data_IF_762018489106
#
_entry.id   IF_762018489106
#
_cell.length_a   1.000
_cell.length_b   1.000
_cell.length_c   1.000
_cell.angle_alpha   90.00
_cell.angle_beta   90.00
_cell.angle_gamma   90.00
#
_symmetry.space_group_name_H-M   'P 1'
#
loop_
_entity.id
_entity.type
_entity.pdbx_description
1 polymer ?
#
# COMPACT_ATOMS: atom_id res chain seq x y z
N UNK A 1 -50.74 79.37 -8.43
CA UNK A 1 -51.00 79.99 -6.99
C UNK A 1 -50.27 79.69 -6.42
N UNK A 2 -49.94 80.60 -5.66
CA UNK A 2 -48.72 80.79 -4.78
C UNK A 2 -49.62 80.18 -3.34
N UNK A 3 -48.57 79.67 -2.57
CA UNK A 3 -48.73 80.49 -0.92
C UNK A 3 -47.69 78.78 -0.37
N UNK A 4 -46.79 78.88 0.37
CA UNK A 4 -45.91 79.85 1.41
C UNK A 4 -45.29 79.08 2.08
N UNK A 5 -43.69 78.71 2.93
CA UNK A 5 -43.32 77.74 3.54
C UNK A 5 -43.78 78.97 5.12
N UNK A 6 -43.43 78.13 6.21
CA UNK A 6 -42.24 78.88 7.13
C UNK A 6 -41.28 77.67 7.87
N UNK A 7 -40.52 79.03 7.87
CA UNK A 7 -39.56 78.32 8.36
C UNK A 7 -39.93 77.79 10.00
N UNK A 8 -38.89 77.25 11.02
CA UNK A 8 -38.86 77.08 12.14
C UNK A 8 -37.10 76.40 12.49
N UNK A 9 -36.74 76.75 13.36
CA UNK A 9 -35.32 77.18 13.95
C UNK A 9 -34.84 75.86 14.30
N UNK A 10 -33.62 75.24 14.47
CA UNK A 10 -32.33 74.31 14.70
C UNK A 10 -32.28 74.94 16.24
N UNK A 11 -32.60 73.97 16.88
CA UNK A 11 -32.04 74.26 18.86
C UNK A 11 -30.40 73.00 18.28
N UNK A 12 -29.71 73.38 18.82
CA UNK A 12 -28.06 72.58 18.77
C UNK A 12 -28.50 72.29 20.28
N UNK A 13 -28.14 70.62 20.49
CA UNK A 13 -28.04 69.81 21.72
C UNK A 13 -26.40 69.96 21.80
N UNK A 14 -25.87 69.88 22.59
CA UNK A 14 -24.22 69.23 22.93
C UNK A 14 -23.71 68.35 22.58
N UNK A 15 -22.73 67.16 21.88
CA UNK A 15 -22.20 66.50 22.06
C UNK A 15 -21.82 65.55 23.37
N UNK A 16 -22.25 64.79 23.87
CA UNK A 16 -21.79 64.07 24.56
C UNK A 16 -20.76 62.69 24.20
N UNK A 17 -19.18 62.79 23.79
CA UNK A 17 -18.31 62.15 23.56
C UNK A 17 -18.35 60.52 24.56
N UNK A 18 -18.74 59.50 23.91
CA UNK A 18 -19.28 58.20 23.90
C UNK A 18 -17.82 57.89 23.85
N UNK A 19 -16.58 56.72 24.36
CA UNK A 19 -15.58 56.75 24.35
C UNK A 19 -16.26 55.07 24.15
N UNK A 20 -15.77 54.46 22.75
CA UNK A 20 -16.10 53.15 22.76
C UNK A 20 -14.78 52.54 22.48
N UNK A 21 -14.14 52.19 23.62
CA UNK A 21 -12.90 51.58 23.56
C UNK A 21 -13.07 49.37 22.95
N UNK A 22 -12.53 49.89 22.22
CA UNK A 22 -12.55 48.02 21.19
C UNK A 22 -11.53 47.37 21.68
N UNK A 23 -12.32 46.73 22.58
CA UNK A 23 -11.43 45.55 23.16
C UNK A 23 -10.99 44.81 21.85
N UNK A 24 -9.97 44.64 21.01
CA UNK A 24 -9.54 43.62 20.07
C UNK A 24 -9.00 42.37 20.55
N UNK A 25 -10.26 41.18 20.99
CA UNK A 25 -9.94 39.96 21.22
C UNK A 25 -8.83 39.46 19.94
N UNK A 26 -7.62 39.41 20.47
CA UNK A 26 -6.42 38.88 19.19
C UNK A 26 -6.98 37.28 19.69
N UNK A 27 -7.85 36.44 18.64
CA UNK A 27 -8.08 35.00 18.71
C UNK A 27 -6.66 34.65 17.88
N UNK A 28 -5.62 34.50 18.87
CA UNK A 28 -4.22 33.32 18.26
C UNK A 28 -5.12 32.06 17.49
N UNK A 29 -5.08 31.97 16.42
CA UNK A 29 -5.34 30.80 15.95
C UNK A 29 -3.64 29.76 16.38
N UNK A 30 -4.27 28.47 16.86
CA UNK A 30 -3.39 27.85 17.10
C UNK A 30 -2.50 27.49 15.98
N UNK A 31 -1.03 27.26 16.17
CA UNK A 31 0.00 27.72 15.24
C UNK A 31 -0.63 26.30 14.62
N UNK A 32 -0.91 25.95 13.36
CA UNK A 32 -0.63 24.40 12.41
C UNK A 32 1.00 24.23 12.42
N UNK A 33 1.56 23.32 13.79
CA UNK A 33 2.41 22.86 13.76
C UNK A 33 2.72 22.30 12.30
N UNK A 34 3.52 22.45 11.35
CA UNK A 34 4.39 21.58 10.53
C UNK A 34 4.15 20.23 10.69
N UNK A 35 3.46 19.72 9.82
CA UNK A 35 3.09 17.89 9.95
C UNK A 35 4.60 17.35 9.87
N UNK A 36 5.74 18.27 9.50
CA UNK A 36 7.06 17.86 9.41
C UNK A 36 7.80 17.65 10.48
N UNK A 37 7.52 18.09 11.54
CA UNK A 37 8.01 18.24 12.92
C UNK A 37 7.38 17.28 13.51
N UNK A 38 5.58 16.69 13.76
CA UNK A 38 4.67 15.93 14.10
C UNK A 38 5.52 14.35 14.65
N UNK A 39 5.72 14.45 15.95
CA UNK A 39 6.16 12.93 16.57
C UNK A 39 4.97 12.20 15.70
N UNK A 40 5.76 10.96 15.01
CA UNK A 40 5.06 10.05 14.84
C UNK A 40 4.83 8.68 15.98
N UNK A 41 3.34 8.60 15.89
CA UNK A 41 2.72 7.57 16.94
C UNK A 41 2.06 6.52 16.12
N UNK A 42 2.84 5.46 16.62
CA UNK A 42 2.54 3.95 15.99
C UNK A 42 1.49 3.34 17.09
N UNK A 43 0.53 2.41 16.48
CA UNK A 43 -0.53 1.10 17.00
C UNK A 43 -0.32 0.27 16.18
N UNK A 44 0.09 -0.68 16.82
CA UNK A 44 -0.26 -2.52 16.83
C UNK A 44 -1.29 -2.97 17.09
N UNK A 45 -1.96 -3.65 16.16
CA UNK A 45 -3.55 -4.49 17.08
C UNK A 45 -3.84 -5.48 16.05
N UNK A 46 -4.16 -6.22 16.70
CA UNK A 46 -4.74 -8.04 16.32
C UNK A 46 -5.83 -7.56 16.15
N UNK A 47 -6.21 -7.78 15.43
CA UNK A 47 -8.09 -7.73 14.26
C UNK A 47 -8.54 -9.29 14.03
N UNK A 48 -9.76 -8.98 14.37
CA UNK A 48 -10.66 -10.79 13.69
C UNK A 48 -10.15 -10.42 12.04
N UNK A 49 -9.98 -11.27 11.25
CA UNK A 49 -10.51 -11.61 10.04
C UNK A 49 -12.00 -12.07 10.13
N UNK A 50 -12.61 -12.00 8.90
CA UNK A 50 -13.77 -12.66 8.58
C UNK A 50 -13.92 -14.37 9.17
N UNK A 51 -12.70 -14.52 8.84
CA UNK A 51 -13.09 -16.01 9.07
C UNK A 51 -12.58 -16.35 10.09
N UNK A 52 -13.39 -17.55 11.33
CA UNK A 52 -13.29 -17.54 12.37
C UNK A 52 -12.15 -17.79 13.19
N UNK A 53 -11.32 -17.31 14.42
CA UNK A 53 -10.05 -17.68 14.80
C UNK A 53 -8.83 -17.31 13.73
N UNK A 54 -8.91 -16.45 12.93
CA UNK A 54 -7.55 -15.79 12.51
C UNK A 54 -8.00 -14.31 13.11
N UNK A 55 -6.64 -14.08 13.42
CA UNK A 55 -6.21 -12.46 13.72
C UNK A 55 -5.44 -12.18 12.80
N UNK A 56 -5.49 -10.80 12.48
CA UNK A 56 -4.70 -10.28 11.44
C UNK A 56 -4.08 -8.74 12.35
N UNK A 57 -2.60 -9.07 12.04
CA UNK A 57 -1.87 -7.69 12.32
C UNK A 57 -1.91 -6.64 11.47
N UNK A 58 -2.16 -5.74 12.24
CA UNK A 58 -2.54 -3.91 11.38
C UNK A 58 -1.93 -3.02 12.29
N UNK A 59 -1.02 -2.18 11.49
CA UNK A 59 -0.15 -1.13 12.08
C UNK A 59 -0.80 -0.11 11.79
N UNK A 60 -0.92 0.92 12.72
CA UNK A 60 -1.43 2.44 12.19
C UNK A 60 -0.19 3.19 12.48
N UNK A 61 -0.15 4.21 11.37
CA UNK A 61 0.96 5.49 12.10
C UNK A 61 0.41 6.88 11.31
N UNK A 62 0.77 7.23 12.60
CA UNK A 62 -0.43 8.53 12.30
C UNK A 62 0.27 10.28 13.24
N UNK A 63 0.48 11.22 12.76
CA UNK A 63 1.06 12.18 13.52
C UNK A 63 0.40 12.29 14.66
N UNK A 64 0.98 13.04 15.75
CA UNK A 64 0.58 12.64 17.52
C UNK A 64 -0.42 14.04 17.49
N UNK A 65 -1.64 14.06 17.90
CA UNK A 65 -2.43 14.81 18.08
C UNK A 65 -3.18 14.50 16.91
N UNK A 66 -3.52 13.74 15.80
CA UNK A 66 -4.59 13.80 14.61
C UNK A 66 -5.75 13.55 14.99
N UNK A 67 -6.83 14.41 14.60
CA UNK A 67 -7.76 14.37 15.17
C UNK A 67 -8.77 14.06 13.56
N UNK A 68 -8.31 14.62 12.41
CA UNK A 68 -8.69 14.96 11.02
C UNK A 68 -8.71 13.65 10.46
N UNK A 69 -9.61 12.72 10.14
CA UNK A 69 -10.09 11.40 9.15
C UNK A 69 -11.17 11.61 8.31
N UNK A 70 -10.27 11.67 7.11
CA UNK A 70 -11.19 11.45 5.75
C UNK A 70 -10.60 10.80 4.87
N UNK A 71 -11.55 10.47 3.82
CA UNK A 71 -11.61 9.37 2.93
C UNK A 71 -9.65 10.22 1.90
N UNK A 72 -9.55 11.19 2.07
CA UNK A 72 -8.15 11.52 1.28
C UNK A 72 -7.05 11.67 2.08
N UNK A 73 -7.38 11.31 3.27
CA UNK A 73 -5.90 10.85 3.70
C UNK A 73 -5.51 9.51 4.78
N UNK A 74 -6.75 8.94 4.64
CA UNK A 74 -6.58 7.56 5.58
C UNK A 74 -6.17 6.51 4.00
N UNK A 75 -5.30 6.05 4.25
CA UNK A 75 -3.92 5.03 3.40
C UNK A 75 -3.93 3.59 3.74
N UNK A 76 -4.14 2.36 3.40
CA UNK A 76 -4.08 0.89 3.63
C UNK A 76 -2.88 0.59 2.27
N UNK A 77 -1.89 0.11 3.09
CA UNK A 77 -0.70 -0.52 2.22
C UNK A 77 -1.20 -2.09 2.23
N UNK A 78 -0.45 -2.58 1.36
CA UNK A 78 -1.03 -4.00 1.03
C UNK A 78 0.50 -4.48 0.25
N UNK A 79 0.79 -5.54 1.04
CA UNK A 79 2.44 -5.84 0.95
C UNK A 79 2.28 -6.93 -0.06
N UNK A 80 3.90 -7.38 -0.84
CA UNK A 80 4.19 -8.11 -1.70
C UNK A 80 4.21 -10.02 -1.65
N UNK A 81 4.50 -10.32 -2.23
CA UNK A 81 4.67 -11.78 -1.99
C UNK A 81 5.11 -12.75 -0.85
N UNK A 82 6.31 -11.86 -0.38
CA UNK A 82 7.06 -12.96 0.50
C UNK A 82 7.23 -11.92 1.60
N UNK A 83 7.75 -10.49 2.11
CA UNK A 83 7.85 -9.74 3.23
C UNK A 83 6.20 -9.38 3.33
N UNK A 84 5.82 -9.39 5.24
CA UNK A 84 5.20 -8.92 5.42
C UNK A 84 5.12 -6.63 5.23
N UNK A 85 3.89 -6.31 5.50
CA UNK A 85 3.40 -5.07 5.47
C UNK A 85 4.75 -4.54 6.27
N UNK A 86 5.21 -4.99 7.15
CA UNK A 86 6.27 -3.76 8.58
C UNK A 86 7.13 -3.25 7.25
N UNK A 87 7.81 -4.95 7.01
CA UNK A 87 9.22 -4.71 6.15
C UNK A 87 9.18 -3.72 5.38
N UNK A 88 8.30 -4.06 4.12
CA UNK A 88 7.76 -3.21 2.49
C UNK A 88 7.76 -1.80 2.81
N UNK A 89 7.05 -1.68 4.33
CA UNK A 89 6.75 -0.21 4.12
C UNK A 89 6.80 0.55 5.38
N UNK A 90 7.71 0.45 6.66
CA UNK A 90 7.85 1.22 7.36
C UNK A 90 9.49 0.32 8.35
N UNK A 91 10.16 0.20 6.97
CA UNK A 91 11.32 -0.22 7.16
C UNK A 91 12.50 0.57 8.32
N UNK A 92 13.05 0.20 9.57
CA UNK A 92 13.11 1.57 10.88
C UNK A 92 14.43 1.73 10.48
N UNK A 93 15.18 1.74 9.50
CA UNK A 93 16.64 2.29 8.69
C UNK A 93 16.54 3.58 7.91
N UNK A 94 17.50 4.43 8.75
CA UNK A 94 17.43 5.60 8.23
C UNK A 94 15.87 5.87 7.87
N UNK A 95 16.00 7.32 7.00
CA UNK A 95 14.49 7.49 6.72
C UNK A 95 13.84 6.66 5.81
N UNK A 96 13.89 4.92 5.69
CA UNK A 96 13.71 4.45 4.55
C UNK A 96 11.94 4.09 5.06
N UNK A 97 11.26 4.15 5.75
CA UNK A 97 9.72 3.93 6.39
C UNK A 97 9.67 4.96 5.14
N UNK A 98 8.61 4.34 3.82
CA UNK A 98 7.45 4.91 3.39
C UNK A 98 6.01 5.54 4.40
N UNK A 99 5.82 4.30 5.65
CA UNK A 99 4.72 5.21 6.60
C UNK A 99 5.11 6.78 7.00
N UNK A 100 6.37 6.73 7.58
CA UNK A 100 6.51 7.96 8.09
C UNK A 100 6.72 9.00 7.09
N UNK A 101 7.50 8.65 6.09
CA UNK A 101 7.46 9.42 4.93
C UNK A 101 5.97 9.92 4.80
N UNK A 102 4.52 9.39 4.38
CA UNK A 102 3.61 9.58 4.35
C UNK A 102 2.61 10.47 5.37
N UNK A 103 3.36 10.01 6.58
CA UNK A 103 2.81 10.54 8.12
C UNK A 103 3.00 11.94 7.92
N UNK A 104 4.49 12.17 7.84
CA UNK A 104 5.29 13.27 7.70
C UNK A 104 4.31 14.50 6.75
N UNK A 105 3.41 13.78 5.84
CA UNK A 105 2.41 14.88 4.98
C UNK A 105 1.22 14.51 5.39
N UNK A 106 1.05 14.34 6.06
CA UNK A 106 -0.58 14.66 6.89
C UNK A 106 -1.44 12.91 6.54
N UNK A 107 -1.26 12.48 6.07
CA UNK A 107 -1.64 11.02 6.15
C UNK A 107 -1.57 9.84 7.22
N UNK A 108 -2.74 9.45 7.38
CA UNK A 108 -2.84 8.07 8.47
C UNK A 108 -2.43 6.74 7.75
N UNK A 109 -1.66 6.13 8.13
CA UNK A 109 -0.85 5.19 7.60
C UNK A 109 -1.59 3.97 7.89
N UNK A 110 -1.86 3.08 7.78
CA UNK A 110 -2.04 1.48 7.86
C UNK A 110 -1.46 0.42 6.96
N UNK A 111 -0.95 -0.64 7.55
CA UNK A 111 -0.66 -1.57 6.73
C UNK A 111 -0.86 -3.22 7.97
N UNK A 112 -0.84 -3.73 6.90
CA UNK A 112 -1.36 -5.16 7.14
C UNK A 112 -0.98 -6.39 6.45
N UNK A 113 -0.54 -7.42 7.56
CA UNK A 113 -0.41 -8.57 6.87
C UNK A 113 -1.75 -9.89 7.03
N UNK A 114 -1.43 -9.88 5.41
CA UNK A 114 -2.25 -11.15 5.21
C UNK A 114 -2.17 -12.60 6.66
N UNK A 115 -3.31 -13.21 6.36
CA UNK A 115 -2.94 -14.51 6.97
C UNK A 115 -1.64 -15.18 6.75
N UNK A 116 -1.17 -15.71 7.62
CA UNK A 116 0.18 -16.54 7.42
C UNK A 116 1.32 -15.80 6.75
N UNK A 117 1.14 -14.47 7.01
CA UNK A 117 2.39 -13.27 6.91
C UNK A 117 2.67 -12.97 8.25
N UNK A 118 3.78 -12.50 8.23
CA UNK A 118 4.07 -11.81 9.31
C UNK A 118 3.89 -11.89 10.88
N UNK A 119 3.15 -10.86 11.59
CA UNK A 119 2.80 -11.20 12.87
C UNK A 119 0.89 -11.44 12.75
N UNK A 120 0.48 -11.56 11.46
CA UNK A 120 -0.65 -12.29 11.60
C UNK A 120 -0.57 -13.81 11.63
N UNK A 121 -1.91 -14.81 12.43
CA UNK A 121 -2.32 -16.14 12.44
C UNK A 121 -1.49 -16.65 11.37
N UNK A 122 -0.90 -17.88 11.98
CA UNK A 122 -0.79 -18.83 10.75
C UNK A 122 -1.40 -19.93 11.23
N UNK A 123 -1.62 -20.98 9.73
CA UNK A 123 -2.52 -22.41 9.87
C UNK A 123 -1.27 -23.06 9.87
N UNK A 124 -1.67 -24.21 10.33
CA UNK A 124 -0.97 -25.44 11.15
C UNK A 124 0.04 -25.76 9.49
N UNK A 125 -0.67 -25.91 8.54
CA UNK A 125 0.35 -26.31 7.21
C UNK A 125 1.71 -25.13 7.43
N UNK A 126 1.93 -24.06 7.83
CA UNK A 126 2.84 -23.41 7.76
C UNK A 126 3.88 -24.14 9.03
N UNK A 127 3.72 -24.59 9.79
CA UNK A 127 4.85 -25.48 10.72
C UNK A 127 4.29 -27.13 10.30
N UNK A 128 3.70 -27.53 9.42
CA UNK A 128 4.41 -28.72 8.59
C UNK A 128 5.42 -28.53 7.74
N UNK A 129 5.85 -29.92 7.28
CA UNK A 129 6.48 -29.81 5.87
C UNK A 129 5.67 -29.32 4.77
N UNK A 130 6.17 -28.53 3.91
CA UNK A 130 5.05 -27.74 3.11
C UNK A 130 4.63 -28.79 1.89
N UNK A 131 4.84 -29.94 1.44
CA UNK A 131 4.81 -30.76 0.87
C UNK A 131 3.58 -31.57 0.98
N UNK A 132 3.17 -31.44 2.15
CA UNK A 132 2.57 -32.35 3.04
C UNK A 132 0.62 -31.57 2.92
N UNK A 133 0.90 -30.38 2.69
CA UNK A 133 -0.32 -29.60 2.42
C UNK A 133 -0.42 -28.99 0.92
N UNK A 134 -2.00 -28.39 0.34
CA UNK A 134 -1.65 -27.48 -0.58
C UNK A 134 -0.93 -26.01 -0.86
N UNK A 135 -1.03 -25.18 -1.41
CA UNK A 135 -0.57 -23.74 -1.25
C UNK A 135 -1.31 -23.00 -0.29
N UNK A 136 -0.78 -22.51 0.76
CA UNK A 136 -1.98 -21.25 1.30
C UNK A 136 -1.80 -20.10 1.22
N UNK A 137 -3.39 -19.76 2.02
CA UNK A 137 -2.99 -17.97 1.04
C UNK A 137 -3.47 -17.40 -0.28
N UNK A 138 -4.29 -18.15 -0.86
CA UNK A 138 -5.03 -17.81 -1.85
C UNK A 138 -5.25 -16.62 -1.92
N UNK A 139 -5.30 -15.81 -3.27
CA UNK A 139 -6.02 -14.65 -3.33
C UNK A 139 -7.08 -14.23 -2.94
N UNK A 140 -8.26 -15.51 -3.06
CA UNK A 140 -10.08 -15.62 -2.32
C UNK A 140 -9.70 -15.27 -0.28
N UNK A 141 -8.77 -15.90 -0.38
CA UNK A 141 -8.53 -15.35 1.30
C UNK A 141 -7.66 -14.51 1.47
N UNK A 142 -7.13 -13.82 0.77
CA UNK A 142 -6.24 -12.79 1.06
C UNK A 142 -7.33 -11.67 0.77
N UNK A 143 -8.24 -11.50 0.17
CA UNK A 143 -9.29 -10.65 -0.51
C UNK A 143 -10.19 -10.29 1.12
N UNK A 144 -10.57 -11.58 1.76
CA UNK A 144 -11.38 -11.88 2.78
C UNK A 144 -10.95 -11.16 4.31
N UNK A 145 -9.22 -11.01 4.01
CA UNK A 145 -8.39 -10.10 4.78
C UNK A 145 -8.23 -8.68 4.66
N UNK A 146 -8.47 -8.17 3.49
CA UNK A 146 -8.20 -6.81 2.75
C UNK A 146 -9.33 -6.26 3.64
N UNK A 147 -10.55 -7.11 3.26
CA UNK A 147 -12.36 -6.79 3.74
C UNK A 147 -12.07 -6.49 5.54
N UNK A 148 -11.50 -6.91 6.00
CA UNK A 148 -11.37 -7.06 7.42
C UNK A 148 -10.49 -5.80 7.55
N UNK A 149 -9.65 -5.51 7.44
CA UNK A 149 -8.50 -4.58 7.54
C UNK A 149 -9.17 -3.00 7.22
N UNK A 150 -10.20 -3.09 5.50
CA UNK A 150 -10.90 -2.34 5.23
C UNK A 150 -12.58 -1.46 6.15
N UNK A 151 -12.95 -2.73 6.55
CA UNK A 151 -14.03 -2.81 7.64
C UNK A 151 -13.72 -1.82 9.16
N UNK A 152 -12.42 -2.22 9.30
CA UNK A 152 -11.69 -2.23 10.72
C UNK A 152 -11.99 -0.85 10.53
N UNK A 153 -10.78 -0.28 9.87
CA UNK A 153 -10.16 1.01 9.46
C UNK A 153 -11.86 2.23 9.14
N UNK A 154 -12.56 1.78 8.34
CA UNK A 154 -13.45 2.45 8.00
C UNK A 154 -14.37 2.49 9.62
N UNK A 155 -14.54 1.48 9.94
CA UNK A 155 -15.33 1.88 11.42
C UNK A 155 -14.82 2.37 12.96
N UNK A 156 -13.15 2.45 12.56
CA UNK A 156 -12.52 3.07 13.42
C UNK A 156 -11.98 4.71 13.36
N UNK A 157 -12.34 4.93 12.21
CA UNK A 157 -11.68 6.51 11.79
C UNK A 157 -12.68 7.07 11.20
N UNK A 158 -14.47 6.68 11.19
CA UNK A 158 -15.67 7.23 11.15
C UNK A 158 -15.35 7.62 9.25
N UNK A 159 -14.77 6.76 8.20
CA UNK A 159 -14.93 7.14 6.68
C UNK A 159 -15.24 6.14 6.15
N UNK A 160 -15.72 6.82 5.01
CA UNK A 160 -17.06 5.89 3.94
C UNK A 160 -15.75 4.80 2.91
N UNK A 161 -14.40 5.48 2.72
CA UNK A 161 -14.10 4.90 1.86
C UNK A 161 -12.46 4.69 2.53
N UNK A 162 -11.29 3.63 1.63
CA UNK A 162 -10.05 4.12 1.90
C UNK A 162 -9.34 4.25 0.73
N UNK A 163 -8.50 4.95 0.40
CA UNK A 163 -7.24 4.81 -0.51
C UNK A 163 -6.64 3.45 -0.13
N UNK A 164 -6.07 2.71 -1.43
CA UNK A 164 -5.54 1.28 -0.90
C UNK A 164 -4.13 1.37 -1.93
N UNK A 165 -3.09 1.11 -1.62
CA UNK A 165 -1.57 1.41 -2.27
C UNK A 165 -1.09 -0.10 -1.76
N UNK A 166 -0.91 -0.78 -3.00
CA UNK A 166 0.18 -2.16 -3.35
C UNK A 166 0.94 -2.20 -4.13
N UNK A 167 1.80 -2.91 -3.47
CA UNK A 167 2.37 -3.44 -4.11
C UNK A 167 3.15 -4.95 -4.94
N UNK A 168 3.41 -4.98 -6.00
CA UNK A 168 3.56 -6.25 -6.63
C UNK A 168 2.38 -7.14 -6.51
N UNK A 169 2.44 -8.09 -5.48
CA UNK A 169 1.06 -9.07 -5.16
C UNK A 169 -0.09 -8.36 -4.77
N UNK A 170 0.65 -7.54 -3.76
CA UNK A 170 -0.36 -6.69 -3.19
C UNK A 170 -0.85 -5.78 -3.86
N UNK A 171 -0.36 -5.23 -5.39
CA UNK A 171 -1.45 -4.25 -6.54
C UNK A 171 -1.78 -5.20 -7.02
N UNK A 172 -1.60 -6.44 -7.14
CA UNK A 172 -2.43 -7.56 -8.05
C UNK A 172 -3.80 -7.83 -7.09
N UNK A 173 -3.77 -7.77 -5.64
CA UNK A 173 -4.66 -7.98 -4.40
C UNK A 173 -5.43 -6.81 -4.57
N UNK A 174 -4.97 -5.27 -3.97
CA UNK A 174 -5.66 -4.03 -4.03
C UNK A 174 -6.28 -3.97 -5.51
N UNK A 175 -6.15 -4.64 -6.39
CA UNK A 175 -7.32 -4.26 -7.73
C UNK A 175 -8.27 -5.26 -8.03
N UNK A 176 -8.08 -6.61 -7.62
CA UNK A 176 -9.06 -7.37 -7.11
C UNK A 176 -9.78 -6.88 -6.40
N UNK A 177 -9.33 -6.42 -4.70
CA UNK A 177 -10.45 -5.89 -4.33
C UNK A 177 -11.06 -4.80 -4.67
N UNK A 178 -10.38 -3.98 -5.36
CA UNK A 178 -11.14 -2.93 -5.75
C UNK A 178 -12.11 -2.87 -7.29
N UNK A 179 -11.86 -4.32 -7.87
CA UNK A 179 -12.88 -4.63 -8.92
C UNK A 179 -14.26 -5.21 -8.10
N UNK A 180 -14.72 -5.73 -7.26
CA UNK A 180 -15.49 -6.87 -6.19
C UNK A 180 -16.20 -5.25 -5.46
N UNK A 181 -15.36 -4.63 -4.73
CA UNK A 181 -15.85 -3.55 -3.99
C UNK A 181 -14.93 -1.72 -4.11
N UNK A 182 -15.54 -1.18 -5.22
CA UNK A 182 -15.41 -0.41 -5.62
C UNK A 182 -15.78 0.26 -4.80
N UNK A 183 -17.15 0.74 -4.19
CA UNK A 183 -17.48 1.45 -3.13
C UNK A 183 -16.66 2.34 -1.74
N UNK A 184 -16.02 0.63 -1.53
CA UNK A 184 -14.95 0.87 -0.42
C UNK A 184 -13.68 1.42 -0.67
N UNK A 185 -13.19 2.17 -1.90
CA UNK A 185 -11.84 1.90 -1.91
C UNK A 185 -12.40 4.09 -2.76
N UNK A 186 -11.36 4.47 -2.09
CA UNK A 186 -10.99 6.15 -2.64
C UNK A 186 -10.27 6.32 -4.03
N UNK A 187 -9.01 5.68 -3.68
CA UNK A 187 -8.08 5.58 -4.70
C UNK A 187 -7.37 4.60 -4.40
N UNK A 188 -6.74 4.29 -5.63
CA UNK A 188 -5.94 3.29 -5.71
C UNK A 188 -4.81 3.16 -6.29
N UNK A 189 -3.51 3.00 -5.63
CA UNK A 189 -2.46 2.71 -6.44
C UNK A 189 -1.52 1.15 -6.55
N UNK A 190 -1.48 0.96 -7.68
CA UNK A 190 -0.88 -0.25 -8.51
C UNK A 190 0.33 -0.34 -8.78
N UNK A 191 1.45 -0.51 -8.12
CA UNK A 191 2.97 -0.62 -7.56
C UNK A 191 3.52 -1.72 -8.20
N UNK A 192 3.63 -2.10 -8.88
CA UNK A 192 4.83 -2.86 -9.72
C UNK A 192 3.32 -4.53 -10.09
N UNK A 193 2.29 -4.04 -10.53
CA UNK A 193 1.31 -4.89 -10.57
C UNK A 193 1.24 -6.60 -11.39
N UNK A 194 0.86 -7.47 -11.13
CA UNK A 194 0.81 -8.34 -12.41
C UNK A 194 -1.02 -8.62 -13.38
N UNK A 195 -1.29 -8.53 -14.03
CA UNK A 195 -2.37 -8.38 -14.62
C UNK A 195 -2.89 -9.19 -16.06
N UNK A 196 -2.42 -9.01 -17.03
CA UNK A 196 -2.07 -9.81 -18.31
C UNK A 196 -1.38 -11.39 -18.26
N UNK A 197 -1.97 -12.22 -19.07
CA UNK A 197 -1.09 -13.27 -19.59
C UNK A 197 0.23 -12.89 -20.50
N UNK A 198 1.29 -13.12 -20.09
CA UNK A 198 2.46 -12.79 -20.72
C UNK A 198 3.54 -14.17 -20.12
N UNK A 199 4.49 -14.45 -21.60
CA UNK A 199 5.14 -15.56 -21.63
C UNK A 199 6.43 -15.53 -21.04
N UNK A 200 6.93 -13.77 -20.75
CA UNK A 200 8.01 -13.44 -20.24
C UNK A 200 8.44 -13.84 -18.74
N UNK A 201 7.36 -14.26 -18.05
CA UNK A 201 7.13 -14.99 -16.88
C UNK A 201 7.84 -16.07 -16.17
N UNK A 202 8.99 -16.17 -15.77
CA UNK A 202 8.93 -17.61 -14.82
C UNK A 202 8.20 -18.12 -14.17
N UNK A 203 6.90 -17.39 -14.15
CA UNK A 203 5.72 -18.18 -13.33
C UNK A 203 4.30 -18.30 -14.22
N UNK A 204 4.57 -18.91 -15.59
CA UNK A 204 3.40 -19.79 -16.74
C UNK A 204 3.98 -20.84 -17.13
N UNK A 205 4.00 -21.03 -18.50
CA UNK A 205 4.51 -22.42 -18.66
C UNK A 205 5.84 -22.32 -19.06
N UNK A 206 6.23 -23.71 -18.78
CA UNK A 206 7.57 -24.06 -18.86
C UNK A 206 8.17 -23.51 -17.34
N UNK A 207 7.53 -23.04 -16.48
CA UNK A 207 8.18 -22.43 -14.76
C UNK A 207 8.44 -23.58 -14.22
N UNK A 208 8.95 -23.52 -13.15
CA UNK A 208 8.99 -24.33 -11.88
C UNK A 208 7.69 -24.80 -11.01
N UNK A 209 6.60 -23.79 -11.43
CA UNK A 209 5.06 -23.57 -11.47
C UNK A 209 4.62 -24.54 -12.03
N UNK A 210 4.48 -25.28 -12.93
CA UNK A 210 3.90 -26.04 -14.11
C UNK A 210 4.33 -27.51 -13.72
N UNK A 211 3.01 -28.10 -13.52
CA UNK A 211 2.62 -29.87 -12.76
C UNK A 211 3.34 -30.13 -14.64
N UNK A 212 4.52 -30.93 -14.18
CA UNK A 212 5.17 -31.16 -15.79
C UNK A 212 4.30 -32.47 -16.38
N UNK A 213 3.27 -33.02 -15.45
CA UNK A 213 2.69 -34.28 -16.13
C UNK A 213 1.55 -33.52 -16.72
N UNK A 214 0.83 -32.50 -16.29
CA UNK A 214 -0.31 -31.55 -16.78
C UNK A 214 0.10 -30.10 -16.89
N UNK A 215 0.58 -29.79 -17.96
CA UNK A 215 1.01 -28.47 -18.16
C UNK A 215 0.22 -27.31 -18.19
N UNK A 216 -1.41 -27.54 -17.82
CA UNK A 216 -2.07 -26.70 -17.01
C UNK A 216 -2.75 -26.81 -15.90
N UNK A 217 -2.13 -27.08 -15.14
CA UNK A 217 -2.13 -27.27 -13.84
C UNK A 217 -0.70 -26.72 -13.13
N UNK A 218 -1.25 -26.72 -11.84
CA UNK A 218 -0.02 -25.51 -10.89
C UNK A 218 1.07 -26.72 -10.46
N UNK A 219 1.69 -27.02 -10.00
CA UNK A 219 2.42 -27.62 -9.53
C UNK A 219 2.76 -27.62 -8.18
N UNK A 220 1.42 -28.71 -7.80
CA UNK A 220 0.93 -28.85 -6.36
C UNK A 220 2.07 -29.43 -5.07
N UNK A 221 3.06 -29.74 -6.10
CA UNK A 221 4.41 -30.36 -5.11
C UNK A 221 5.36 -29.87 -4.40
N UNK A 222 5.05 -28.34 -5.01
CA UNK A 222 5.80 -27.07 -4.11
C UNK A 222 4.99 -26.51 -2.59
N UNK A 223 3.93 -27.36 -2.50
CA UNK A 223 3.15 -27.41 -1.19
C UNK A 223 2.72 -25.64 -0.27
N UNK A 224 2.70 -25.84 0.96
CA UNK A 224 2.17 -24.73 1.12
C UNK A 224 2.70 -23.23 1.21
N UNK A 225 3.84 -23.56 1.36
CA UNK A 225 4.81 -22.74 1.34
C UNK A 225 6.56 -23.11 0.98
N UNK A 226 7.11 -21.85 1.05
CA UNK A 226 8.30 -21.56 0.21
C UNK A 226 9.41 -21.70 1.48
N UNK A 227 10.55 -21.58 1.27
CA UNK A 227 11.81 -20.73 2.25
C UNK A 227 11.97 -19.57 1.32
N UNK A 228 12.38 -18.01 1.78
CA UNK A 228 12.87 -17.63 0.78
C UNK A 228 14.07 -16.58 2.22
N UNK A 229 15.75 -17.05 1.36
CA UNK A 229 16.38 -16.55 2.17
C UNK A 229 17.08 -14.96 2.15
N UNK A 230 18.24 -14.42 2.36
CA UNK A 230 18.32 -12.95 2.37
C UNK A 230 19.35 -13.17 0.75
N UNK A 231 19.90 -14.37 0.81
CA UNK A 231 20.96 -14.38 -0.46
C UNK A 231 19.72 -14.60 -1.56
N UNK A 232 19.17 -15.15 -1.43
CA UNK A 232 17.57 -15.62 -2.81
C UNK A 232 17.16 -14.04 -3.16
N UNK A 233 16.82 -13.27 -1.99
CA UNK A 233 16.06 -12.28 -1.96
C UNK A 233 16.76 -11.44 -2.66
N UNK A 234 18.52 -10.66 -2.43
CA UNK A 234 19.30 -9.93 -2.55
C UNK A 234 19.47 -10.30 -3.88
N UNK A 235 20.08 -11.60 -3.80
CA UNK A 235 20.43 -11.95 -5.35
C UNK A 235 19.28 -11.83 -6.65
N UNK A 236 17.77 -11.34 -6.54
CA UNK A 236 16.70 -11.21 -7.39
C UNK A 236 16.78 -9.66 -8.02
N UNK A 237 17.27 -9.58 -6.50
CA UNK A 237 17.37 -7.62 -6.56
C UNK A 237 18.18 -7.17 -7.40
N UNK A 238 19.39 -8.14 -7.04
CA UNK A 238 20.61 -7.82 -8.03
C UNK A 238 20.52 -7.84 -9.48
N UNK A 239 19.71 -8.89 -10.22
CA UNK A 239 19.88 -9.82 -11.27
C UNK A 239 18.42 -8.48 -12.22
N UNK A 240 18.23 -7.43 -11.58
CA UNK A 240 17.72 -6.63 -12.08
C UNK A 240 17.73 -5.03 -11.99
N UNK A 241 19.19 -5.01 -11.42
CA UNK A 241 19.77 -3.69 -11.09
C UNK A 241 20.63 -3.52 -12.71
N UNK A 242 20.85 -2.94 -13.91
CA UNK A 242 21.04 -3.32 -15.14
C UNK A 242 22.98 -2.48 -14.98
N UNK A 243 23.38 -2.44 -13.87
CA UNK A 243 24.64 -1.93 -13.73
C UNK A 243 25.68 -2.91 -13.05
N UNK A 244 26.76 -3.21 -12.69
CA UNK A 244 27.63 -4.06 -12.45
C UNK A 244 27.43 -3.65 -10.42
N UNK A 245 28.29 -2.49 -10.25
CA UNK A 245 27.89 -1.83 -8.89
C UNK A 245 26.89 -1.39 -8.61
N UNK A 246 26.06 -2.64 -7.72
CA UNK A 246 24.43 -2.43 -7.08
C UNK A 246 24.20 -1.46 -6.30
N UNK A 247 25.54 -0.75 -5.78
CA UNK A 247 25.42 0.43 -5.00
C UNK A 247 25.29 1.80 -5.57
N UNK A 248 25.29 1.96 -6.74
CA UNK A 248 24.64 3.11 -7.64
C UNK A 248 23.30 3.32 -7.60
N UNK A 249 22.43 1.85 -7.56
CA UNK A 249 20.93 1.90 -7.45
C UNK A 249 20.64 2.22 -5.83
N UNK A 250 21.24 1.55 -5.11
CA UNK A 250 21.31 1.30 -3.29
C UNK A 250 21.87 1.95 -2.06
N UNK A 251 21.59 2.04 -1.19
CA UNK A 251 22.18 1.73 -0.09
C UNK A 251 22.40 0.12 -0.15
N UNK A 252 23.95 -0.24 0.09
CA UNK A 252 24.56 -1.50 0.51
C UNK A 252 23.81 -2.24 2.14
N UNK A 253 23.39 -1.18 2.82
CA UNK A 253 23.32 -1.54 3.81
C UNK A 253 21.50 -1.85 3.55
N UNK A 254 20.81 -1.60 2.79
CA UNK A 254 19.12 -1.72 2.91
C UNK A 254 18.93 -2.89 2.71
N UNK A 255 19.69 -3.94 1.76
CA UNK A 255 19.20 -5.20 2.00
C UNK A 255 19.11 -6.06 3.00
N UNK A 256 20.21 -6.01 3.77
CA UNK A 256 20.52 -6.17 5.14
C UNK A 256 19.41 -5.76 5.97
N UNK A 257 19.11 -4.89 6.19
CA UNK A 257 18.48 -4.29 7.31
C UNK A 257 16.91 -4.69 7.02
N UNK A 258 16.94 -4.86 5.95
CA UNK A 258 15.22 -5.20 5.57
C UNK A 258 14.66 -6.77 5.59
N UNK A 259 16.00 -7.31 5.25
CA UNK A 259 16.15 -8.99 5.80
C UNK A 259 16.18 -9.52 6.80
N UNK A 260 16.91 -8.30 7.92
CA UNK A 260 16.57 -8.15 9.35
C UNK A 260 15.25 -8.62 9.82
N UNK A 261 14.31 -7.21 9.19
CA UNK A 261 13.27 -7.12 9.76
C UNK A 261 12.22 -7.87 9.34
N UNK A 262 12.80 -8.36 8.09
CA UNK A 262 11.42 -9.61 7.61
C UNK A 262 11.81 -11.37 8.27
N UNK A 263 12.89 -11.31 8.89
CA UNK A 263 13.00 -12.21 9.45
C UNK A 263 12.72 -12.44 11.02
N UNK A 264 12.66 -11.43 11.37
CA UNK A 264 11.97 -11.16 12.97
C UNK A 264 10.39 -11.14 12.91
N UNK A 265 9.74 -11.53 11.32
CA UNK A 265 8.48 -11.46 11.58
C UNK A 265 8.12 -13.43 11.80
N UNK A 266 8.79 -14.08 11.15
CA UNK A 266 8.91 -15.27 11.57
C UNK A 266 9.03 -16.03 12.94
N UNK A 267 9.00 -16.48 13.98
CA UNK A 267 9.77 -17.23 15.20
C UNK A 267 10.45 -18.14 14.78
N UNK A 268 10.40 -18.92 13.61
CA UNK A 268 11.51 -20.06 13.13
C UNK A 268 12.35 -19.82 12.54
N UNK A 269 12.36 -18.40 11.56
CA UNK A 269 13.36 -18.29 11.01
C UNK A 269 14.66 -18.28 10.99
N UNK A 270 15.39 -18.25 12.10
CA UNK A 270 16.97 -18.65 12.23
C UNK A 270 17.35 -20.05 12.96
N UNK A 271 16.16 -20.77 13.07
CA UNK A 271 16.01 -22.22 13.40
C UNK A 271 16.43 -23.08 12.25
N UNK A 272 16.39 -22.50 10.98
CA UNK A 272 16.81 -22.97 9.59
C UNK A 272 18.01 -22.64 9.14
N UNK A 273 18.60 -23.87 8.44
CA UNK A 273 19.94 -23.62 7.92
C UNK A 273 19.63 -23.45 6.26
N UNK A 274 19.55 -22.37 5.20
CA UNK A 274 19.88 -21.42 5.80
C UNK A 274 19.31 -20.35 6.44
N UNK A 275 19.24 -19.53 7.59
CA UNK A 275 18.64 -18.99 7.82
C UNK A 275 17.08 -18.28 6.93
N UNK A 276 15.80 -18.45 7.17
CA UNK A 276 14.81 -18.55 6.10
C UNK A 276 13.46 -17.97 6.39
N UNK A 277 12.74 -16.98 6.03
CA UNK A 277 11.40 -16.70 6.44
C UNK A 277 10.07 -18.00 5.15
N UNK A 278 9.39 -17.85 5.95
CA UNK A 278 8.05 -18.96 5.44
C UNK A 278 7.46 -18.24 4.91
N UNK A 279 7.24 -18.43 3.20
CA UNK A 279 6.48 -17.27 2.43
C UNK A 279 5.35 -18.49 1.87
N UNK A 280 3.77 -18.19 2.17
CA UNK A 280 2.62 -18.80 1.22
C UNK A 280 2.70 -18.79 -0.29
N UNK A 281 2.48 -19.91 -0.17
CA UNK A 281 2.94 -20.30 -2.09
C UNK A 281 1.17 -20.01 -2.49
N UNK A 282 0.38 -19.78 -1.97
CA UNK A 282 -1.24 -19.34 -2.50
C UNK A 282 -0.91 -18.10 -3.66
N UNK A 283 0.28 -17.18 -3.40
CA UNK A 283 0.53 -16.42 -4.42
C UNK A 283 0.65 -16.87 -5.85
N UNK A 284 1.76 -18.15 -5.51
CA UNK A 284 2.34 -18.39 -7.12
C UNK A 284 1.49 -19.41 -7.98
N UNK A 285 0.68 -20.13 -6.73
CA UNK A 285 -0.21 -20.74 -7.91
C UNK A 285 -1.40 -19.99 -8.53
N UNK A 286 -2.13 -18.79 -7.55
CA UNK A 286 -2.49 -17.73 -8.35
C UNK A 286 -2.02 -16.92 -9.69
N UNK A 287 -0.71 -16.83 -9.74
CA UNK A 287 0.47 -15.74 -10.08
C UNK A 287 0.71 -17.20 -11.39
N UNK A 288 0.73 -18.30 -11.18
CA UNK A 288 0.66 -19.35 -12.42
C UNK A 288 -0.67 -19.02 -13.55
N UNK A 289 -2.23 -19.22 -12.29
CA UNK A 289 -2.85 -19.35 -13.15
C UNK A 289 -2.96 -17.92 -14.02
N UNK A 290 -2.86 -17.00 -13.56
CA UNK A 290 -2.75 -15.56 -14.08
C UNK A 290 -2.20 -15.48 -15.50
N UNK A 291 -0.92 -16.04 -15.62
CA UNK A 291 0.43 -16.26 -16.68
C UNK A 291 -0.41 -17.38 -17.42
N UNK A 292 -0.89 -17.67 -17.22
CA UNK A 292 -1.67 -19.24 -18.11
C UNK A 292 -3.57 -19.07 -18.90
N UNK A 293 -3.46 -17.11 -18.49
CA UNK A 293 -4.64 -16.67 -19.08
C UNK A 293 -5.93 -17.27 -18.28
N UNK A 294 -5.81 -17.37 -17.36
CA UNK A 294 -6.87 -17.39 -16.31
C UNK A 294 -6.80 -16.37 -15.47
N UNK A 295 -7.73 -15.42 -15.67
CA UNK A 295 -7.64 -13.37 -14.65
C UNK A 295 -8.25 -14.24 -13.55
N UNK A 296 -8.08 -13.12 -12.50
CA UNK A 296 -8.33 -13.51 -11.39
C UNK A 296 -9.63 -12.53 -11.04
N UNK A 297 -9.30 -11.46 -11.94
CA UNK A 297 -10.29 -10.20 -11.84
C UNK A 297 -10.09 -9.27 -13.35
N UNK A 298 -10.80 -8.08 -12.95
CA UNK A 298 -10.89 -7.19 -13.96
C UNK A 298 -11.11 -6.13 -13.92
N UNK A 299 -9.92 -5.53 -14.48
CA UNK A 299 -10.03 -3.71 -14.39
C UNK A 299 -11.23 -3.18 -14.67
N UNK A 300 -12.16 -3.49 -15.48
CA UNK A 300 -13.30 -2.68 -16.18
C UNK A 300 -14.62 -2.30 -14.81
N UNK A 301 -14.17 -2.95 -13.78
CA UNK A 301 -15.36 -3.18 -12.34
C UNK A 301 -14.71 -1.98 -11.53
N UNK A 302 -13.69 -1.80 -12.28
CA UNK A 302 -12.39 -0.23 -11.11
C UNK A 302 -13.36 0.87 -11.53
N UNK A 303 -14.05 1.77 -10.50
CA UNK A 303 -14.24 3.34 -11.03
C UNK A 303 -13.52 4.14 -9.85
N UNK A 304 -12.91 3.69 -9.07
CA UNK A 304 -11.74 4.31 -8.34
C UNK A 304 -10.96 5.26 -9.59
N UNK A 305 -10.47 6.70 -8.57
CA UNK A 305 -9.31 6.64 -9.86
C UNK A 305 -7.90 5.96 -9.41
N UNK A 306 -7.51 5.94 -10.32
CA UNK A 306 -5.88 4.37 -10.29
C UNK A 306 -4.99 5.00 -11.18
N UNK A 307 -3.77 4.90 -10.35
CA UNK A 307 -2.16 4.89 -10.47
C UNK A 307 -1.65 3.59 -11.32
N UNK A 308 -1.51 3.26 -12.05
CA UNK A 308 -0.49 2.13 -12.46
C UNK A 308 0.93 2.69 -12.25
N UNK A 309 1.72 2.23 -11.41
CA UNK A 309 3.10 2.59 -11.05
C UNK A 309 4.41 1.80 -11.04
N UNK A 310 5.93 1.66 -11.78
CA UNK A 310 6.69 1.07 -12.00
C UNK A 310 7.60 1.31 -12.13
N UNK A 311 9.10 0.57 -11.79
CA UNK A 311 10.07 1.13 -12.12
C UNK A 311 10.29 1.13 -13.56
N UNK A 312 11.33 1.44 -15.03
CA UNK A 312 11.64 0.96 -15.99
C UNK A 312 12.75 -0.38 -16.29
N UNK A 313 13.28 -0.78 -15.02
CA UNK A 313 13.75 -2.07 -15.05
C UNK A 313 13.05 -2.99 -14.18
N UNK A 314 12.01 -3.14 -14.17
CA UNK A 314 11.12 -4.21 -13.04
C UNK A 314 11.04 -4.81 -14.09
N UNK A 315 11.49 -6.34 -13.48
CA UNK A 315 11.24 -7.49 -14.55
C UNK A 315 10.03 -8.35 -13.74
N UNK A 316 9.24 -7.88 -12.91
CA UNK A 316 8.36 -8.40 -12.67
C UNK A 316 6.80 -8.02 -13.34
N UNK A 317 6.21 -6.61 -13.07
CA UNK A 317 5.32 -5.81 -13.70
C UNK A 317 6.10 -5.40 -15.25
N UNK A 318 5.41 -6.67 -16.28
CA UNK A 318 6.29 -6.04 -17.71
C UNK A 318 5.17 -4.74 -18.33
N UNK A 319 5.61 -4.57 -19.40
CA UNK A 319 4.77 -4.02 -20.29
C UNK A 319 3.57 -3.88 -19.99
N UNK A 320 3.49 -5.53 -21.14
CA UNK A 320 1.83 -6.06 -21.27
C UNK A 320 0.82 -5.58 -19.85
N UNK A 321 1.52 -6.30 -18.53
CA UNK A 321 0.00 -6.20 -17.70
C UNK A 321 -0.33 -4.97 -17.44
N UNK A 322 0.64 -3.46 -17.70
CA UNK A 322 0.51 -1.96 -17.41
C UNK A 322 -0.64 -1.55 -18.59
N UNK A 323 0.12 -1.85 -19.69
CA UNK A 323 -0.73 -1.66 -21.06
C UNK A 323 -2.56 -1.99 -20.82
N UNK A 324 -2.52 -3.42 -20.12
CA UNK A 324 -3.50 -4.33 -20.02
C UNK A 324 -4.61 -3.55 -19.47
N UNK A 325 -3.52 -3.42 -18.09
CA UNK A 325 -4.58 -2.50 -16.56
C UNK A 325 -5.19 -1.21 -17.31
N UNK A 326 -4.18 -0.11 -18.27
CA UNK A 326 -5.21 0.67 -18.70
C UNK A 326 -5.54 0.77 -20.10
N UNK A 327 -5.37 -0.53 -20.64
CA UNK A 327 -7.12 -1.09 -21.11
C UNK A 327 -8.15 -0.97 -21.13
N UNK A 328 -8.09 -1.83 -19.83
CA UNK A 328 -9.12 -2.45 -18.84
C UNK A 328 -10.13 -1.67 -17.95
N UNK A 329 -9.30 -0.44 -17.41
CA UNK A 329 -10.03 0.38 -16.65
C UNK A 329 -10.30 1.60 -17.28
N UNK A 330 -11.70 1.07 -18.20
CA UNK A 330 -12.86 1.73 -18.40
C UNK A 330 -13.61 2.66 -17.94
N UNK A 331 -13.82 2.05 -16.81
CA UNK A 331 -14.75 2.90 -15.77
C UNK A 331 -13.93 3.75 -14.69
N UNK A 332 -13.17 3.25 -14.42
CA UNK A 332 -11.90 4.03 -13.37
C UNK A 332 -12.54 5.57 -13.79
N UNK A 333 -12.99 6.31 -13.06
CA UNK A 333 -13.05 7.77 -12.98
C UNK A 333 -11.52 9.21 -13.29
N UNK A 334 -10.66 8.43 -13.10
CA UNK A 334 -9.02 8.56 -13.97
C UNK A 334 -8.54 7.82 -13.65
N UNK A 335 -7.34 7.84 -14.29
CA UNK A 335 -6.37 7.04 -14.99
C UNK A 335 -5.23 7.74 -15.39
N UNK A 336 -3.96 7.07 -14.63
CA UNK A 336 -2.07 7.48 -15.04
C UNK A 336 -1.89 5.91 -14.82
N UNK A 337 -0.93 6.05 -16.00
CA UNK A 337 0.40 5.44 -16.06
C UNK A 337 2.04 5.90 -15.84
N UNK A 338 2.71 5.56 -15.06
CA UNK A 338 3.78 6.42 -14.84
C UNK A 338 5.04 5.10 -14.69
N UNK A 339 5.72 5.11 -15.45
CA UNK A 339 7.58 4.60 -15.17
C UNK A 339 8.76 5.65 -14.00
N UNK A 340 9.21 4.78 -13.26
CA UNK A 340 9.90 6.02 -12.40
C UNK A 340 11.14 5.07 -13.35
N UNK A 341 12.00 6.19 -14.08
CA UNK A 341 13.42 6.04 -14.50
C UNK A 341 14.97 5.52 -13.43
N UNK A 342 15.19 4.71 -14.27
CA UNK A 342 16.49 4.14 -13.51
C UNK A 342 16.39 3.25 -11.88
N UNK A 343 14.66 2.50 -11.99
CA UNK A 343 14.36 1.98 -10.61
C UNK A 343 14.30 0.30 -11.33
N UNK A 344 14.27 -0.40 -10.37
CA UNK A 344 13.73 -2.05 -10.41
C UNK A 344 12.27 -1.93 -10.20
N UNK A 345 11.83 -3.68 -9.58
CA UNK A 345 10.79 -3.76 -8.87
C UNK A 345 11.09 -2.99 -7.10
N UNK A 346 12.12 -3.28 -6.80
CA UNK A 346 12.54 -2.20 -5.23
C UNK A 346 12.76 -0.87 -5.69
N UNK A 347 12.05 0.11 -6.02
CA UNK A 347 12.40 1.41 -5.97
C UNK A 347 12.31 2.10 -4.98
N UNK A 348 10.94 1.97 -4.08
CA UNK A 348 10.92 2.04 -2.56
C UNK A 348 12.22 1.75 -1.61
N UNK A 349 12.87 1.17 -2.18
CA UNK A 349 14.20 0.68 -1.16
C UNK A 349 15.48 1.36 -2.13
N UNK A 350 14.88 2.40 -3.42
CA UNK A 350 16.32 2.54 -4.36
C UNK A 350 16.41 4.50 -3.75
N UNK A 351 17.76 4.54 -4.71
CA UNK A 351 17.87 6.03 -4.39
C UNK A 351 17.25 7.00 -4.70
N UNK A 352 16.10 6.68 -5.30
CA UNK A 352 15.26 7.31 -6.25
C UNK A 352 14.36 7.49 -5.66
N UNK A 353 13.51 6.48 -4.55
CA UNK A 353 12.61 6.41 -3.74
C UNK A 353 11.79 7.28 -3.50
N UNK A 354 12.83 8.91 -3.34
CA UNK A 354 11.80 10.27 -3.10
C UNK A 354 10.98 10.35 -4.33
N UNK A 355 11.51 10.29 -5.26
CA UNK A 355 10.73 10.60 -6.84
C UNK A 355 9.20 9.75 -7.06
N UNK A 356 9.86 8.32 -6.87
CA UNK A 356 8.93 7.42 -6.86
C UNK A 356 7.56 8.09 -5.38
N UNK A 357 7.83 8.32 -4.60
CA UNK A 357 7.00 8.47 -3.30
C UNK A 357 5.79 10.23 -3.90
N UNK A 358 7.17 11.12 -4.12
CA UNK A 358 6.18 12.35 -4.36
C UNK A 358 5.45 12.50 -5.83
N UNK A 359 5.66 11.46 -6.88
CA UNK A 359 4.60 10.70 -7.76
C UNK A 359 3.67 10.69 -7.16
N UNK A 360 3.31 9.65 -6.49
CA UNK A 360 2.37 8.88 -5.43
C UNK A 360 1.48 9.89 -5.15
N UNK A 361 2.23 11.16 -4.42
CA UNK A 361 2.01 11.50 -3.67
C UNK A 361 0.81 12.93 -4.35
N UNK A 362 1.47 12.76 -5.28
CA UNK A 362 0.85 13.81 -6.64
C UNK A 362 -0.59 13.66 -6.71
N UNK A 363 -0.22 12.42 -7.00
CA UNK A 363 -2.04 11.30 -7.61
C UNK A 363 -2.67 11.36 -6.59
N UNK A 364 -2.27 11.48 -5.62
CA UNK A 364 -3.11 11.41 -4.06
C UNK A 364 -3.50 12.71 -3.66
N UNK A 365 -2.84 14.12 -4.67
CA UNK A 365 -3.63 15.01 -4.06
C UNK A 365 -4.77 15.80 -5.27
N UNK A 366 -4.54 15.06 -6.36
CA UNK A 366 -5.52 15.43 -7.42
C UNK A 366 -6.79 14.71 -7.28
#
# INVERSE_FOLDING_TARGET
>A
MQRSRPTSRMRLFPRSQLACALFALSLAAPGIASAQDAKIVKTDTQIDALDPGIKLFVREKMAEGNTRFTNDNVVLFLHGATAPSTCDFDLSYQDYSWADWMVKRGYVVHMGDYRNYGYSSRDKAMDEPAAKNPPVTRSFLALRDIEAMVNQIKSRRGVGKVTLIGWSWGAMMAGYYASLHSENVHKLVLYAPLYNFNDHTNLGPGSALQNKRKPHEFNFSLGAYRLASEAANTGRWNGEIPVENKDEYRDPAVPVEFWKECMATDPTSNSRNPASLRAPNGVLEDSFYQATGRPLWNAANIYAPTLVIAGNYDTWSFPEDREGLMHDLVHASAKQSVLIPDATHFVLFEKNRLQFFETILKFLKN
#
